data_IF_165507794902
#
_entry.id   IF_165507794902
#
_cell.length_a   1.000
_cell.length_b   1.000
_cell.length_c   1.000
_cell.angle_alpha   90.00
_cell.angle_beta   90.00
_cell.angle_gamma   90.00
#
_symmetry.space_group_name_H-M   'P 1'
#
loop_
_entity.id
_entity.type
_entity.pdbx_description
1 polymer ?
#
# COMPACT_ATOMS: atom_id res chain seq x y z
N UNK A 1 -0.88 -19.77 0.52
CA UNK A 1 -1.36 -19.46 1.49
C UNK A 1 -3.47 -19.78 1.84
N UNK A 2 -3.75 -18.63 0.87
CA UNK A 2 -5.71 -18.58 0.93
C UNK A 2 -5.99 -20.06 0.60
N UNK A 3 -5.44 -20.52 -0.06
CA UNK A 3 -6.26 -21.99 -0.39
C UNK A 3 -5.62 -23.10 0.71
N UNK A 4 -4.62 -22.96 1.49
CA UNK A 4 -4.46 -23.87 2.47
C UNK A 4 -5.39 -23.97 3.49
N UNK A 5 -6.33 -22.74 3.88
CA UNK A 5 -6.77 -22.14 4.81
C UNK A 5 -8.15 -22.90 4.86
N UNK A 6 -8.93 -23.69 5.45
CA UNK A 6 -10.36 -24.42 5.34
C UNK A 6 -11.89 -23.75 5.86
N UNK A 7 -10.87 -22.55 6.94
CA UNK A 7 -12.06 -21.92 7.03
C UNK A 7 -12.33 -20.37 6.49
N UNK A 8 -13.37 -19.79 6.45
CA UNK A 8 -13.39 -18.55 6.18
C UNK A 8 -12.53 -17.54 6.79
N UNK A 9 -12.16 -16.42 5.77
CA UNK A 9 -11.01 -15.71 5.76
C UNK A 9 -11.58 -14.20 5.68
N UNK A 10 -11.04 -13.51 6.24
CA UNK A 10 -11.23 -12.04 6.27
C UNK A 10 -9.86 -11.35 5.40
N UNK A 11 -9.85 -10.95 4.59
CA UNK A 11 -8.71 -9.73 4.09
C UNK A 11 -8.50 -8.45 5.30
N UNK A 12 -7.77 -7.75 5.38
CA UNK A 12 -7.56 -6.92 5.90
C UNK A 12 -6.18 -6.07 5.22
N UNK A 13 -6.37 -5.05 4.20
CA UNK A 13 -5.07 -4.19 3.79
C UNK A 13 -5.10 -2.46 4.46
N UNK A 14 -3.80 -2.28 4.74
CA UNK A 14 -3.71 -0.64 4.90
C UNK A 14 -3.31 -0.38 4.02
N UNK A 15 -3.38 0.84 3.22
CA UNK A 15 -2.42 1.77 2.36
C UNK A 15 -2.61 0.60 1.15
N UNK A 16 -1.17 0.71 0.40
CA UNK A 16 -1.03 0.02 -1.28
C UNK A 16 -1.38 -1.64 -0.73
N UNK A 17 -1.83 -2.17 0.56
CA UNK A 17 -2.47 -3.32 0.97
C UNK A 17 -3.67 -3.36 0.40
N UNK A 18 -4.55 -2.74 0.71
CA UNK A 18 -6.09 -2.66 0.04
C UNK A 18 -5.66 -3.26 -1.39
N UNK A 19 -5.24 -2.69 -2.36
CA UNK A 19 -4.69 -3.31 -3.61
C UNK A 19 -4.68 -4.77 -3.31
N UNK A 20 -3.13 -5.23 -2.82
CA UNK A 20 -3.08 -6.58 -2.71
C UNK A 20 -3.83 -7.23 -2.47
N UNK A 21 -4.76 -7.02 -1.56
CA UNK A 21 -6.11 -7.94 -0.80
C UNK A 21 -6.86 -7.87 -2.04
N UNK A 22 -7.24 -7.03 -2.75
CA UNK A 22 -8.15 -7.09 -3.86
C UNK A 22 -8.18 -8.50 -4.89
N UNK A 23 -6.33 -8.02 -5.49
CA UNK A 23 -6.16 -9.21 -6.12
C UNK A 23 -6.13 -10.36 -5.79
N UNK A 24 -5.43 -10.16 -4.40
CA UNK A 24 -5.47 -11.67 -3.92
C UNK A 24 -6.69 -12.46 -3.38
N UNK A 25 -7.37 -12.10 -2.97
CA UNK A 25 -9.16 -12.55 -2.71
C UNK A 25 -9.55 -12.87 -4.33
N UNK A 26 -9.30 -12.33 -5.43
CA UNK A 26 -9.45 -13.53 -6.95
C UNK A 26 -9.34 -15.15 -7.26
N UNK A 27 -10.65 -15.59 -7.25
CA UNK A 27 -10.64 -17.06 -7.32
C UNK A 27 -10.50 -18.13 -5.63
N UNK A 28 -10.66 -16.89 -4.76
CA UNK A 28 -10.23 -17.45 -3.25
C UNK A 28 -11.98 -17.47 -3.09
N UNK A 29 -12.94 -18.68 -3.46
CA UNK A 29 -14.02 -18.55 -1.91
C UNK A 29 -14.39 -18.64 -0.72
N UNK A 30 -13.11 -19.03 0.11
CA UNK A 30 -13.25 -19.07 1.31
C UNK A 30 -12.69 -17.34 1.71
N UNK A 31 -12.50 -16.21 0.95
CA UNK A 31 -12.20 -14.94 1.22
C UNK A 31 -14.16 -14.76 1.33
N UNK A 32 -14.35 -13.80 2.63
CA UNK A 32 -15.95 -13.88 2.42
C UNK A 32 -16.04 -12.32 2.87
N UNK A 33 -14.49 -11.72 3.40
CA UNK A 33 -14.75 -10.07 3.39
C UNK A 33 -13.43 -9.60 3.24
N UNK A 34 -13.32 -8.37 2.92
CA UNK A 34 -11.91 -7.45 2.35
C UNK A 34 -12.36 -6.02 3.58
N UNK A 35 -10.92 -5.77 4.27
CA UNK A 35 -11.26 -4.48 5.02
C UNK A 35 -10.33 -3.63 4.38
N UNK A 36 -10.87 -2.94 4.15
CA UNK A 36 -9.63 -1.46 3.75
C UNK A 36 -9.50 -0.21 4.96
N UNK A 37 -8.18 -0.63 5.27
CA UNK A 37 -7.85 0.39 6.55
C UNK A 37 -6.92 1.57 5.66
N UNK A 38 -7.37 2.50 5.50
CA UNK A 38 -6.50 3.83 5.41
C UNK A 38 -5.93 3.21 3.86
N UNK A 39 -6.42 2.51 3.06
CA UNK A 39 -6.07 1.89 1.78
C UNK A 39 -6.42 2.58 0.31
N UNK A 40 -5.91 1.76 -0.37
CA UNK A 40 -6.65 1.83 -1.65
C UNK A 40 -7.91 0.75 -2.08
N UNK A 41 -8.57 1.20 -2.46
CA UNK A 41 -10.22 0.11 -2.53
C UNK A 41 -10.35 0.14 -4.44
N UNK A 42 -9.56 -0.18 -5.05
CA UNK A 42 -9.31 0.18 -6.94
C UNK A 42 -10.74 -0.77 -7.52
N UNK A 43 -11.45 0.23 -8.14
CA UNK A 43 -12.33 -0.80 -9.47
C UNK A 43 -11.57 -1.04 -10.10
N UNK A 44 -12.20 -2.82 -11.00
CA UNK A 44 -11.36 -3.65 -11.90
C UNK A 44 -10.50 -2.52 -13.34
N UNK A 45 -9.63 -2.33 -13.17
CA UNK A 45 -8.74 -1.53 -14.51
C UNK A 45 -8.13 -0.31 -13.44
N UNK A 46 -8.33 -0.06 -12.48
CA UNK A 46 -7.82 1.04 -11.53
C UNK A 46 -6.29 0.98 -11.17
N UNK A 47 -5.39 1.50 -11.13
CA UNK A 47 -4.37 1.36 -10.14
C UNK A 47 -4.15 2.36 -9.38
N UNK A 48 -3.36 1.74 -8.31
CA UNK A 48 -3.08 2.74 -6.91
C UNK A 48 -2.29 3.92 -6.94
N UNK A 49 -1.66 4.41 -8.37
CA UNK A 49 -0.74 5.30 -8.95
C UNK A 49 -2.30 6.19 -8.99
N UNK A 50 -2.98 5.64 -10.10
CA UNK A 50 -4.22 6.76 -10.52
C UNK A 50 -5.17 7.02 -9.63
N UNK A 51 -5.66 6.23 -8.09
CA UNK A 51 -6.41 6.36 -7.16
C UNK A 51 -5.67 7.44 -6.37
N UNK A 52 -4.44 7.19 -5.68
CA UNK A 52 -3.01 7.65 -5.13
C UNK A 52 -3.81 9.55 -6.08
N UNK A 53 -3.82 10.07 -7.41
CA UNK A 53 -3.96 11.10 -7.95
C UNK A 53 -4.88 11.41 -8.68
N UNK A 54 -6.23 10.53 -7.65
CA UNK A 54 -7.19 10.69 -8.39
C UNK A 54 -8.24 12.33 -7.94
N UNK A 55 -7.84 12.51 -7.00
CA UNK A 55 -8.65 13.89 -5.71
C UNK A 55 -7.68 14.91 -5.14
N UNK A 56 -7.98 15.81 -5.56
CA UNK A 56 -6.78 16.93 -5.00
C UNK A 56 -6.85 16.88 -3.31
N UNK A 57 -5.10 17.10 -3.06
CA UNK A 57 -4.62 16.94 -1.77
C UNK A 57 -3.82 16.11 -1.52
N UNK A 58 -3.67 15.10 -2.57
CA UNK A 58 -2.90 13.51 -2.01
C UNK A 58 -1.16 14.57 -2.48
N UNK A 59 -0.28 14.37 -1.30
CA UNK A 59 0.99 14.73 -0.92
C UNK A 59 1.97 13.62 -1.11
N UNK A 60 1.51 12.35 -1.37
CA UNK A 60 2.13 11.33 -1.43
C UNK A 60 3.22 11.41 -2.88
N UNK A 61 2.58 11.54 -4.15
CA UNK A 61 3.86 11.61 -5.02
C UNK A 61 4.78 12.49 -4.72
N UNK A 62 4.27 13.59 -4.51
CA UNK A 62 5.19 14.72 -4.56
C UNK A 62 6.49 14.07 -3.52
N UNK A 63 6.29 13.45 -2.58
CA UNK A 63 6.89 12.87 -1.54
C UNK A 63 8.27 11.90 -2.01
N UNK A 64 7.59 10.99 -3.22
CA UNK A 64 8.37 10.20 -3.66
C UNK A 64 9.46 10.02 -3.75
N UNK A 65 10.85 9.14 -3.53
CA UNK A 65 11.83 9.57 -4.30
C UNK A 65 12.10 8.68 -5.91
N UNK A 66 13.11 9.08 -6.91
CA UNK A 66 13.00 8.43 -7.82
C UNK A 66 13.01 7.10 -7.59
N UNK A 67 12.23 6.65 -8.53
CA UNK A 67 11.74 4.98 -8.89
C UNK A 67 13.56 4.04 -8.59
N UNK A 68 13.18 3.13 -8.02
CA UNK A 68 14.69 2.08 -8.24
C UNK A 68 14.21 1.44 -9.20
N UNK A 69 15.24 1.29 -10.29
CA UNK A 69 14.72 0.12 -11.10
C UNK A 69 15.68 -1.41 -10.78
N UNK A 70 14.72 -2.49 -10.40
CA UNK A 70 15.06 -3.83 -10.10
C UNK A 70 15.75 -4.70 -11.06
N UNK A 71 16.70 -5.33 -10.80
CA UNK A 71 17.17 -6.37 -12.20
C UNK A 71 16.00 -7.16 -12.93
N UNK A 72 15.15 -7.48 -12.26
CA UNK A 72 13.87 -7.70 -12.75
C UNK A 72 13.12 -6.92 -13.74
N UNK A 73 13.32 -6.00 -13.96
CA UNK A 73 12.94 -5.18 -14.48
C UNK A 73 11.51 -4.18 -14.09
N UNK A 74 11.14 -4.67 -12.64
CA UNK A 74 10.44 -3.98 -11.86
C UNK A 74 10.87 -2.72 -11.29
N UNK A 75 10.24 -1.54 -10.52
CA UNK A 75 10.41 -0.44 -9.87
C UNK A 75 9.82 -0.78 -8.40
N UNK A 76 11.00 -0.07 -7.31
CA UNK A 76 10.51 -0.21 -6.21
C UNK A 76 10.11 1.70 -5.97
N UNK A 77 9.62 1.66 -5.13
CA UNK A 77 9.45 3.28 -4.54
C UNK A 77 9.61 3.13 -3.41
N UNK A 78 10.42 4.80 -3.00
CA UNK A 78 10.67 4.61 -1.63
C UNK A 78 10.14 6.52 -1.65
N UNK A 79 9.78 6.52 -0.24
CA UNK A 79 9.27 8.22 0.42
C UNK A 79 10.63 8.53 0.59
N UNK A 80 11.04 9.58 0.15
CA UNK A 80 11.89 10.55 0.08
C UNK A 80 12.14 10.66 1.95
N UNK A 81 13.58 10.33 2.55
CA UNK A 81 13.96 9.91 3.78
C UNK A 81 13.36 11.05 4.96
N UNK A 82 14.19 12.65 4.47
CA UNK A 82 13.42 13.60 5.08
C UNK A 82 12.18 14.22 4.96
N UNK A 83 11.43 13.56 4.34
CA UNK A 83 9.88 13.83 4.12
C UNK A 83 9.24 12.59 4.90
N UNK A 84 9.89 10.92 5.37
CA UNK A 84 9.15 10.35 5.35
C UNK A 84 8.39 10.70 6.87
N UNK A 85 8.75 11.11 7.51
CA UNK A 85 7.79 10.89 9.43
C UNK A 85 6.95 11.86 8.97
N UNK A 86 6.55 13.09 8.24
CA UNK A 86 5.21 13.76 7.45
C UNK A 86 4.16 12.99 6.89
N UNK A 87 5.06 12.37 6.08
CA UNK A 87 4.29 11.83 5.07
C UNK A 87 3.52 10.18 5.66
N UNK A 88 4.54 9.30 6.74
CA UNK A 88 4.10 8.34 6.77
C UNK A 88 3.90 7.83 8.07
N UNK A 89 4.72 8.71 9.02
CA UNK A 89 4.64 8.33 10.25
C UNK A 89 4.51 9.71 11.39
N UNK A 90 3.85 10.46 11.13
CA UNK A 90 3.82 12.03 11.80
C UNK A 90 2.94 11.96 13.24
N UNK A 91 2.38 10.75 13.87
CA UNK A 91 2.20 10.11 14.68
C UNK A 91 3.63 9.73 15.72
N UNK A 92 4.64 9.24 15.31
CA UNK A 92 5.62 8.75 15.49
C UNK A 92 6.74 9.34 16.36
N UNK A 93 7.35 9.29 17.51
CA UNK A 93 8.56 9.81 17.65
C UNK A 93 9.39 10.38 16.80
N UNK A 94 9.97 11.30 16.50
CA UNK A 94 10.94 11.41 15.16
C UNK A 94 11.83 10.54 15.71
N UNK A 95 12.85 10.05 16.62
CA UNK A 95 13.98 9.42 16.80
C UNK A 95 13.65 7.85 16.28
N UNK A 96 12.44 7.54 16.07
CA UNK A 96 11.71 6.34 15.77
C UNK A 96 11.01 6.31 14.31
N UNK A 97 11.09 7.59 14.14
CA UNK A 97 10.70 8.06 12.84
C UNK A 97 11.35 7.95 11.69
N UNK A 98 12.64 8.57 12.32
CA UNK A 98 14.35 8.55 11.82
C UNK A 98 14.35 7.25 11.28
N UNK A 99 14.87 6.40 12.34
CA UNK A 99 15.35 4.87 12.21
C UNK A 99 14.71 4.30 10.97
N UNK A 100 12.56 4.23 11.13
CA UNK A 100 12.13 3.54 10.32
C UNK A 100 12.34 4.18 8.80
N UNK A 101 12.82 5.47 8.90
CA UNK A 101 13.17 6.12 7.20
C UNK A 101 14.62 5.76 6.32
N UNK A 102 15.29 5.01 7.33
CA UNK A 102 16.55 4.78 7.19
C UNK A 102 17.19 3.46 6.23
#
# INVERSE_FOLDING_TARGET
ILGSIKSPVVLVGHSYGGSVISDAAEGHANVKTLVYVAAFAPDAGETAVQLAGKFPGSTLGPTLAPPVTLSSGGKDLYIQQEKFHDQFAADVPEADARLMAA
#
